data_IF_433071773313
#
_entry.id   IF_433071773313
#
_cell.length_a   1.000
_cell.length_b   1.000
_cell.length_c   1.000
_cell.angle_alpha   90.00
_cell.angle_beta   90.00
_cell.angle_gamma   90.00
#
_symmetry.space_group_name_H-M   'P 1'
#
loop_
_entity.id
_entity.type
_entity.pdbx_description
1 polymer ?
#
# COMPACT_ATOMS: atom_id res chain seq x y z
N UNK A 1 4.01 -28.84 -26.16
CA UNK A 1 3.19 -28.73 -27.30
C UNK A 1 3.92 -27.92 -28.02
N UNK A 2 4.15 -27.76 -29.43
CA UNK A 2 4.81 -26.77 -29.98
C UNK A 2 3.81 -26.25 -31.05
N UNK A 3 3.62 -24.75 -31.56
CA UNK A 3 3.10 -24.03 -31.97
C UNK A 3 4.27 -23.24 -32.69
N UNK A 4 4.27 -23.42 -34.08
CA UNK A 4 4.32 -22.54 -34.97
C UNK A 4 3.97 -21.69 -35.96
N UNK A 5 3.81 -20.27 -35.68
CA UNK A 5 3.38 -19.03 -36.42
C UNK A 5 4.03 -18.55 -37.63
N UNK A 6 4.26 -18.31 -38.72
CA UNK A 6 4.98 -17.71 -39.59
C UNK A 6 3.92 -16.19 -39.65
N UNK A 7 5.61 -15.49 -40.12
CA UNK A 7 4.30 -13.80 -40.06
C UNK A 7 5.42 -13.33 -41.82
N UNK A 8 4.41 -12.79 -42.27
CA UNK A 8 4.98 -11.82 -43.48
C UNK A 8 4.42 -10.54 -42.62
N UNK A 9 5.50 -9.49 -42.60
CA UNK A 9 5.72 -8.32 -42.61
C UNK A 9 5.54 -7.23 -43.81
N UNK A 10 4.98 -6.69 -44.19
CA UNK A 10 5.27 -5.80 -45.58
C UNK A 10 5.44 -4.28 -44.29
N UNK A 11 6.80 -3.53 -45.04
CA UNK A 11 6.87 -2.27 -44.48
C UNK A 11 7.24 -1.22 -45.68
N UNK A 12 6.40 -0.43 -46.00
CA UNK A 12 6.94 0.68 -46.66
C UNK A 12 8.32 1.21 -46.79
N UNK A 13 9.11 1.20 -47.87
CA UNK A 13 11.05 1.55 -47.70
C UNK A 13 10.89 2.96 -47.39
N UNK A 14 9.94 4.09 -47.49
CA UNK A 14 9.41 5.03 -47.13
C UNK A 14 9.12 5.45 -45.37
N UNK A 15 8.59 4.52 -45.24
CA UNK A 15 7.59 4.11 -43.44
C UNK A 15 9.51 5.07 -42.54
N UNK A 16 8.66 5.85 -41.47
CA UNK A 16 9.66 6.21 -40.40
C UNK A 16 9.93 5.30 -39.44
N UNK A 17 11.10 4.93 -38.47
CA UNK A 17 11.17 4.45 -37.56
C UNK A 17 9.90 4.06 -36.53
N UNK A 18 8.99 5.25 -36.27
CA UNK A 18 7.94 5.08 -35.22
C UNK A 18 6.59 4.80 -36.29
N UNK A 19 6.29 4.34 -37.44
CA UNK A 19 5.64 3.73 -37.98
C UNK A 19 6.12 2.44 -38.49
N UNK A 20 7.16 1.60 -38.46
CA UNK A 20 8.03 0.28 -38.32
C UNK A 20 7.56 -0.21 -37.03
N UNK A 21 8.11 0.52 -35.93
CA UNK A 21 7.72 0.03 -34.55
C UNK A 21 6.07 -0.30 -34.53
N UNK A 22 5.13 0.28 -35.09
CA UNK A 22 3.73 0.16 -34.67
C UNK A 22 3.06 -1.06 -35.27
N UNK A 23 3.77 -1.39 -36.70
CA UNK A 23 3.69 -2.17 -37.81
C UNK A 23 3.80 -3.99 -37.21
N UNK A 24 4.94 -3.39 -36.39
CA UNK A 24 5.52 -4.86 -36.00
C UNK A 24 4.92 -4.94 -34.82
N UNK A 25 4.21 -4.10 -33.94
CA UNK A 25 3.45 -4.28 -32.89
C UNK A 25 2.43 -5.05 -32.80
N UNK A 26 1.70 -4.55 -34.22
CA UNK A 26 0.06 -4.42 -34.60
C UNK A 26 0.16 -6.21 -34.95
N UNK A 27 0.96 -6.18 -35.74
CA UNK A 27 1.58 -8.22 -36.76
C UNK A 27 2.10 -8.73 -35.39
N UNK A 28 2.75 -8.42 -34.58
CA UNK A 28 2.87 -8.96 -33.43
C UNK A 28 2.41 -9.60 -32.51
N UNK A 29 1.03 -8.86 -32.14
CA UNK A 29 -0.10 -9.33 -31.21
C UNK A 29 -1.11 -9.88 -32.36
N UNK A 30 -1.37 -9.69 -33.19
CA UNK A 30 -1.91 -10.99 -34.24
C UNK A 30 -1.53 -12.06 -34.03
N UNK A 31 -0.25 -12.55 -34.07
CA UNK A 31 0.85 -13.81 -34.54
C UNK A 31 0.59 -13.98 -32.68
N UNK A 32 0.59 -13.43 -31.50
CA UNK A 32 0.21 -13.66 -30.12
C UNK A 32 -1.34 -13.87 -29.89
N UNK A 33 -2.19 -13.49 -30.44
CA UNK A 33 -3.66 -14.10 -30.87
C UNK A 33 -3.96 -15.80 -31.47
N UNK A 34 -3.31 -15.72 -32.42
CA UNK A 34 -3.09 -16.57 -33.62
C UNK A 34 -2.50 -18.07 -32.92
N UNK A 35 -1.31 -17.38 -32.05
CA UNK A 35 -0.29 -18.50 -31.61
C UNK A 35 -1.63 -19.24 -30.28
N UNK A 36 -2.40 -18.73 -29.67
CA UNK A 36 -2.89 -18.62 -28.51
C UNK A 36 -4.27 -19.37 -29.54
N UNK A 37 -4.82 -19.38 -30.04
CA UNK A 37 -5.89 -20.30 -30.71
C UNK A 37 -5.33 -21.28 -30.87
N UNK A 38 -4.08 -21.84 -31.53
CA UNK A 38 -3.85 -22.70 -31.99
C UNK A 38 -3.12 -23.49 -30.80
N UNK A 39 -2.57 -23.13 -29.56
CA UNK A 39 -2.34 -23.71 -28.54
C UNK A 39 -3.54 -24.12 -27.44
N UNK A 40 -4.60 -23.14 -27.60
CA UNK A 40 -6.23 -23.96 -27.34
C UNK A 40 -6.21 -24.81 -27.97
N UNK A 41 -6.36 -24.79 -29.29
CA UNK A 41 -6.89 -26.24 -29.83
C UNK A 41 -6.25 -28.03 -29.98
N UNK A 42 -4.64 -27.49 -29.80
CA UNK A 42 -3.63 -28.58 -29.61
C UNK A 42 -3.87 -28.71 -27.82
N UNK A 43 -3.83 -27.90 -27.03
CA UNK A 43 -4.61 -28.85 -25.58
C UNK A 43 -6.53 -29.53 -25.78
N UNK A 44 -7.07 -28.90 -26.51
CA UNK A 44 -8.26 -29.63 -26.99
C UNK A 44 -8.55 -31.04 -27.25
N UNK A 45 -7.12 -31.22 -28.21
CA UNK A 45 -7.04 -32.50 -28.80
C UNK A 45 -6.86 -33.67 -28.24
N UNK A 46 -5.67 -32.87 -27.06
CA UNK A 46 -5.27 -34.15 -25.90
C UNK A 46 -6.35 -34.50 -24.58
N UNK A 47 -7.65 -33.76 -24.61
CA UNK A 47 -8.79 -34.01 -23.94
C UNK A 47 -9.50 -35.07 -24.71
N UNK A 48 -9.51 -36.17 -24.61
CA UNK A 48 -9.85 -37.28 -25.47
C UNK A 48 -11.26 -37.55 -24.48
N UNK A 49 -11.35 -37.98 -23.75
CA UNK A 49 -12.49 -38.84 -22.52
C UNK A 49 -13.24 -37.87 -22.44
N UNK A 50 -14.53 -38.00 -22.70
CA UNK A 50 -16.00 -37.47 -21.18
C UNK A 50 -15.44 -36.93 -20.20
N UNK A 51 -15.91 -35.53 -19.80
CA UNK A 51 -15.67 -35.29 -18.17
C UNK A 51 -16.45 -36.20 -17.83
N UNK A 52 -18.07 -36.74 -18.16
CA UNK A 52 -19.08 -37.56 -17.12
C UNK A 52 -18.61 -38.48 -17.05
N UNK A 53 -18.02 -38.95 -17.67
CA UNK A 53 -18.36 -40.67 -17.90
C UNK A 53 -16.89 -41.67 -18.51
N UNK A 54 -15.93 -40.70 -19.19
CA UNK A 54 -14.53 -41.54 -18.83
C UNK A 54 -14.77 -41.77 -20.60
N UNK A 55 -15.96 -42.17 -21.06
CA UNK A 55 -15.88 -42.75 -22.66
C UNK A 55 -14.94 -41.77 -23.35
N UNK A 56 -14.36 -42.62 -24.41
CA UNK A 56 -13.62 -41.63 -25.38
C UNK A 56 -14.45 -41.73 -26.92
N UNK A 57 -15.65 -42.62 -26.89
CA UNK A 57 -16.23 -42.47 -28.03
C UNK A 57 -17.35 -41.01 -28.37
N UNK A 58 -17.03 -40.20 -29.05
CA UNK A 58 -17.22 -39.16 -29.09
C UNK A 58 -18.04 -38.74 -30.66
N UNK A 59 -19.20 -38.01 -31.10
CA UNK A 59 -19.53 -37.61 -32.32
C UNK A 59 -19.43 -35.94 -31.99
N UNK A 60 -18.50 -35.00 -33.13
CA UNK A 60 -19.02 -33.90 -33.55
C UNK A 60 -20.16 -32.88 -33.60
N UNK A 61 -20.94 -32.06 -32.73
CA UNK A 61 -21.99 -31.75 -32.77
C UNK A 61 -21.80 -30.46 -33.31
N UNK A 62 -20.35 -29.65 -33.67
CA UNK A 62 -20.20 -28.30 -34.49
C UNK A 62 -19.20 -27.73 -33.34
N UNK A 63 -19.41 -26.30 -33.76
CA UNK A 63 -18.25 -25.43 -33.17
C UNK A 63 -19.46 -24.00 -32.05
N UNK A 64 -18.68 -24.13 -30.66
CA UNK A 64 -18.79 -22.94 -30.23
C UNK A 64 -17.69 -21.49 -30.29
N UNK A 65 -18.00 -20.71 -30.06
CA UNK A 65 -17.18 -19.54 -30.09
C UNK A 65 -17.25 -18.83 -28.57
N UNK A 66 -15.98 -18.88 -27.80
CA UNK A 66 -15.70 -17.65 -26.62
C UNK A 66 -14.95 -16.95 -26.74
N UNK A 67 -15.56 -15.66 -26.16
CA UNK A 67 -14.29 -14.69 -26.54
C UNK A 67 -13.27 -14.38 -25.71
N UNK A 68 -12.49 -14.48 -25.54
CA UNK A 68 -11.12 -13.80 -24.01
C UNK A 68 -10.50 -12.92 -24.10
N UNK A 69 -10.59 -11.61 -23.47
CA UNK A 69 -9.63 -10.70 -23.00
C UNK A 69 -8.52 -11.20 -22.69
N UNK A 70 -7.40 -10.63 -23.80
CA UNK A 70 -5.53 -11.32 -22.77
C UNK A 70 -5.07 -10.14 -23.05
N UNK A 71 -3.70 -10.29 -22.44
CA UNK A 71 -3.07 -8.84 -22.72
C UNK A 71 -2.79 -8.37 -23.71
N UNK A 72 -2.63 -9.35 -25.19
CA UNK A 72 -2.54 -9.36 -26.42
C UNK A 72 -3.63 -8.83 -26.99
N UNK A 73 -5.02 -8.63 -26.45
CA UNK A 73 -6.15 -8.28 -27.31
C UNK A 73 -7.47 -9.52 -26.71
N UNK A 74 -8.49 -8.98 -27.20
CA UNK A 74 -10.11 -9.87 -27.13
C UNK A 74 -9.11 -11.19 -28.46
N UNK A 75 -9.10 -12.29 -27.75
CA UNK A 75 -9.63 -13.58 -29.13
C UNK A 75 -10.71 -14.12 -28.86
N UNK A 76 -11.29 -14.46 -29.85
CA UNK A 76 -12.41 -15.08 -30.47
C UNK A 76 -11.48 -16.84 -30.34
N UNK A 77 -11.71 -17.82 -29.47
CA UNK A 77 -11.46 -19.00 -29.72
C UNK A 77 -12.54 -19.92 -30.21
N UNK A 78 -12.26 -20.45 -30.93
CA UNK A 78 -13.87 -21.52 -31.55
C UNK A 78 -12.94 -22.90 -30.68
N UNK A 79 -14.14 -23.62 -30.27
CA UNK A 79 -14.19 -24.50 -29.40
C UNK A 79 -14.83 -25.69 -29.75
N UNK A 80 -14.62 -26.94 -30.26
CA UNK A 80 -15.33 -28.18 -30.53
C UNK A 80 -16.54 -28.53 -29.59
N UNK A 81 -17.69 -28.80 -30.18
CA UNK A 81 -18.89 -29.29 -29.07
C UNK A 81 -18.90 -30.92 -29.36
N UNK A 82 -18.58 -31.71 -28.34
CA UNK A 82 -18.79 -32.92 -28.91
C UNK A 82 -19.97 -33.91 -27.99
N UNK A 83 -21.02 -34.73 -28.24
CA UNK A 83 -21.62 -35.18 -27.82
C UNK A 83 -20.76 -36.78 -27.12
N UNK A 84 -21.23 -36.93 -26.45
CA UNK A 84 -20.35 -38.50 -26.08
C UNK A 84 -21.29 -39.31 -26.11
N UNK A 85 -21.08 -41.13 -26.69
CA UNK A 85 -21.68 -41.90 -27.33
C UNK A 85 -21.95 -42.71 -25.75
N UNK A 86 -21.69 -42.88 -24.93
CA UNK A 86 -21.72 -43.39 -23.58
C UNK A 86 -22.60 -42.92 -23.28
N UNK A 87 -22.52 -41.77 -22.64
CA UNK A 87 -23.87 -41.23 -21.95
C UNK A 87 -24.77 -39.62 -22.55
N UNK A 88 -24.06 -39.73 -23.34
CA UNK A 88 -25.58 -38.83 -24.28
C UNK A 88 -25.07 -37.19 -23.84
N UNK A 89 -24.16 -37.13 -23.16
CA UNK A 89 -24.17 -35.71 -22.63
C UNK A 89 -23.46 -34.91 -23.59
N UNK A 90 -23.56 -33.48 -24.17
CA UNK A 90 -22.63 -32.65 -24.79
C UNK A 90 -21.26 -32.05 -23.61
N UNK A 91 -19.86 -32.06 -24.26
CA UNK A 91 -18.87 -31.26 -23.81
C UNK A 91 -18.18 -30.57 -24.66
N UNK A 92 -17.37 -29.47 -24.34
CA UNK A 92 -16.30 -29.28 -24.70
C UNK A 92 -15.35 -29.23 -24.27
N UNK A 93 -14.08 -30.14 -25.07
CA UNK A 93 -12.85 -30.56 -24.05
C UNK A 93 -12.06 -29.55 -23.62
N UNK A 94 -12.27 -28.15 -24.79
CA UNK A 94 -11.37 -27.04 -24.04
C UNK A 94 -11.91 -26.15 -23.15
N UNK A 95 -13.02 -26.50 -22.48
CA UNK A 95 -13.64 -26.25 -20.90
C UNK A 95 -12.48 -26.29 -19.88
N UNK A 96 -11.36 -27.44 -20.07
CA UNK A 96 -10.61 -27.60 -18.81
C UNK A 96 -10.03 -26.58 -19.04
N UNK A 97 -9.33 -26.13 -19.98
CA UNK A 97 -8.12 -25.29 -20.39
C UNK A 97 -8.63 -23.78 -19.82
N UNK A 98 -9.53 -23.84 -19.35
CA UNK A 98 -10.70 -22.14 -18.87
C UNK A 98 -10.96 -22.76 -17.81
N UNK A 99 -10.93 -23.54 -16.71
CA UNK A 99 -11.35 -23.91 -15.39
C UNK A 99 -11.07 -22.82 -15.13
N UNK A 100 -9.88 -22.38 -15.22
CA UNK A 100 -9.17 -21.12 -13.98
C UNK A 100 -10.00 -19.32 -14.16
N UNK A 101 -10.60 -19.50 -15.44
CA UNK A 101 -11.14 -18.06 -15.16
C UNK A 101 -12.59 -17.98 -14.61
N UNK A 102 -12.71 -19.27 -14.23
CA UNK A 102 -14.24 -19.54 -13.22
C UNK A 102 -15.53 -19.09 -13.70
N UNK A 103 -15.51 -19.18 -15.21
CA UNK A 103 -16.91 -18.44 -15.56
C UNK A 103 -16.58 -17.32 -16.22
N UNK A 104 -15.73 -16.53 -15.65
CA UNK A 104 -15.27 -15.32 -16.90
C UNK A 104 -14.71 -15.06 -18.06
N UNK A 105 -14.53 -14.69 -18.38
CA UNK A 105 -13.46 -14.07 -19.59
C UNK A 105 -12.84 -13.41 -19.47
N UNK A 106 -11.56 -12.83 -18.76
CA UNK A 106 -10.51 -12.19 -18.74
C UNK A 106 -9.50 -13.52 -18.07
N UNK A 107 -8.48 -13.13 -19.27
CA UNK A 107 -7.45 -14.14 -18.64
C UNK A 107 -6.42 -13.70 -17.41
N UNK A 108 -6.08 -15.01 -16.73
CA UNK A 108 -5.15 -14.72 -15.60
C UNK A 108 -4.54 -13.40 -15.54
N UNK A 109 -3.28 -13.18 -16.32
CA UNK A 109 -2.31 -12.77 -17.09
C UNK A 109 -3.12 -11.29 -16.53
N UNK A 110 -3.96 -10.82 -17.59
CA UNK A 110 -4.57 -9.95 -18.04
C UNK A 110 -5.45 -9.37 -16.33
N UNK A 111 -6.36 -9.91 -15.87
CA UNK A 111 -6.75 -9.88 -14.27
C UNK A 111 -5.41 -9.10 -13.69
N UNK A 112 -4.29 -9.78 -13.47
CA UNK A 112 -3.03 -9.43 -12.46
C UNK A 112 -2.83 -7.88 -13.17
N UNK A 113 -2.23 -8.20 -14.31
CA UNK A 113 -1.89 -6.20 -14.87
C UNK A 113 -3.15 -5.35 -14.64
N UNK A 114 -4.88 -5.59 -15.03
CA UNK A 114 -5.63 -5.12 -14.76
C UNK A 114 -5.76 -4.59 -13.23
N UNK A 115 -5.53 -5.34 -11.84
CA UNK A 115 -5.32 -5.03 -10.57
C UNK A 115 -3.87 -4.14 -10.28
N UNK A 116 -2.81 -4.08 -10.96
CA UNK A 116 -1.35 -3.68 -10.96
C UNK A 116 -1.85 -2.02 -11.39
N UNK A 117 -2.67 -2.28 -12.24
CA UNK A 117 -2.49 -0.54 -13.00
C UNK A 117 -3.85 -0.22 -12.42
N UNK A 118 -5.09 -0.35 -12.29
CA UNK A 118 -5.77 0.08 -11.46
C UNK A 118 -5.75 0.23 -9.61
N UNK A 119 -5.03 -0.61 -8.86
CA UNK A 119 -4.46 -0.13 -8.03
C UNK A 119 -3.82 1.38 -7.83
N UNK A 120 -2.71 1.84 -9.06
CA UNK A 120 -1.70 2.78 -9.29
C UNK A 120 -2.47 4.05 -10.07
N UNK A 121 -3.57 3.66 -10.49
CA UNK A 121 -3.84 4.73 -11.22
C UNK A 121 -5.51 4.62 -11.40
N UNK A 122 -6.23 6.09 -12.22
CA UNK A 122 -7.39 5.84 -12.19
C UNK A 122 -8.04 4.78 -12.74
N UNK A 123 -9.00 4.11 -13.20
CA UNK A 123 -9.50 3.16 -13.73
C UNK A 123 -9.47 3.60 -15.25
N UNK A 124 -9.85 4.71 -15.68
CA UNK A 124 -9.77 5.10 -17.01
C UNK A 124 -8.49 4.98 -17.48
N UNK A 125 -7.78 5.59 -16.63
CA UNK A 125 -5.95 5.68 -17.19
C UNK A 125 -5.86 4.11 -17.17
N UNK A 126 -5.66 3.78 -16.23
CA UNK A 126 -5.48 2.14 -16.16
C UNK A 126 -5.85 1.49 -17.59
N UNK A 127 -6.92 1.73 -17.77
CA UNK A 127 -7.84 1.19 -19.21
C UNK A 127 -6.54 1.37 -20.49
N UNK A 128 -6.57 3.03 -20.45
CA UNK A 128 -5.92 3.59 -21.48
C UNK A 128 -4.35 2.87 -21.67
N UNK A 129 -4.01 2.98 -20.64
CA UNK A 129 -2.86 2.58 -20.51
C UNK A 129 -2.28 0.83 -21.15
N UNK A 130 -3.10 0.13 -20.07
CA UNK A 130 -2.83 -1.18 -20.61
C UNK A 130 -3.32 -1.27 -22.11
N UNK A 131 -4.17 -0.93 -22.77
CA UNK A 131 -4.03 -1.01 -24.32
C UNK A 131 -3.19 -0.56 -25.26
N UNK A 132 -2.51 1.20 -24.49
CA UNK A 132 -0.96 1.45 -24.85
C UNK A 132 0.32 0.39 -25.26
N UNK A 133 -0.09 -0.01 -24.07
CA UNK A 133 1.34 -0.78 -23.55
C UNK A 133 1.20 -2.17 -24.22
N UNK A 134 -0.07 -2.91 -23.89
CA UNK A 134 0.18 -4.34 -24.47
C UNK A 134 -0.86 -4.54 -25.38
N UNK A 135 -1.64 -3.57 -25.85
CA UNK A 135 -2.81 -4.19 -26.89
C UNK A 135 -4.09 -5.05 -26.00
N UNK A 136 -3.95 -4.78 -24.86
CA UNK A 136 -5.28 -5.38 -23.95
C UNK A 136 -6.16 -4.14 -24.01
N UNK A 137 -7.76 -5.42 -24.36
CA UNK A 137 -8.58 -4.73 -24.51
C UNK A 137 -9.49 -4.53 -23.52
N UNK A 138 -9.64 -3.72 -22.33
CA UNK A 138 -10.55 -3.92 -21.09
C UNK A 138 -10.82 -2.43 -20.77
N UNK A 139 -12.23 -2.70 -20.02
CA UNK A 139 -12.48 -1.52 -19.80
C UNK A 139 -12.47 -1.03 -18.30
N UNK A 140 -12.36 0.15 -18.38
CA UNK A 140 -12.62 0.68 -17.04
C UNK A 140 -13.64 0.29 -15.73
N UNK A 141 -14.84 0.01 -16.54
CA UNK A 141 -15.88 -0.63 -15.84
C UNK A 141 -15.23 -2.28 -14.91
N UNK A 142 -14.80 -2.71 -15.69
CA UNK A 142 -14.14 -4.09 -15.66
C UNK A 142 -12.69 -3.90 -14.74
N UNK A 143 -11.66 -3.30 -15.10
CA UNK A 143 -10.77 -3.29 -14.20
C UNK A 143 -11.34 -2.79 -12.69
N UNK A 144 -12.62 -2.05 -12.43
CA UNK A 144 -13.03 -1.67 -11.32
C UNK A 144 -13.43 -2.89 -10.36
N UNK A 145 -14.28 -3.75 -11.14
CA UNK A 145 -14.97 -4.76 -10.70
C UNK A 145 -13.96 -5.98 -10.28
N UNK A 146 -13.10 -6.25 -11.30
CA UNK A 146 -12.18 -7.36 -11.43
C UNK A 146 -11.58 -6.44 -9.45
N UNK A 147 -10.88 -5.34 -9.62
CA UNK A 147 -9.60 -4.73 -8.71
C UNK A 147 -10.81 -5.06 -7.16
N UNK A 148 -11.94 -4.81 -7.34
CA UNK A 148 -12.87 -4.62 -6.24
C UNK A 148 -12.74 -6.42 -5.44
N UNK A 149 -13.30 -7.24 -6.45
CA UNK A 149 -13.17 -8.55 -6.40
C UNK A 149 -12.39 -9.16 -5.55
N UNK A 150 -11.16 -9.27 -6.03
CA UNK A 150 -9.63 -9.42 -5.54
C UNK A 150 -9.15 -8.96 -4.39
N UNK A 151 -9.89 -7.81 -4.39
CA UNK A 151 -9.04 -6.86 -3.50
C UNK A 151 -9.57 -6.57 -1.83
N UNK A 152 -11.32 -7.20 -1.99
CA UNK A 152 -11.68 -7.61 -0.90
C UNK A 152 -11.44 -8.80 -0.25
N UNK A 153 -11.32 -9.86 -0.98
CA UNK A 153 -10.79 -11.36 -0.81
C UNK A 153 -9.52 -10.67 -0.62
N UNK A 154 -8.53 -10.13 -0.59
CA UNK A 154 -7.31 -9.78 -0.34
C UNK A 154 -7.24 -9.35 1.30
N UNK A 155 -8.34 -8.06 1.50
CA UNK A 155 -8.30 -7.46 2.38
C UNK A 155 -8.38 -8.31 3.86
N UNK A 156 -10.06 -9.48 3.31
CA UNK A 156 -9.77 -10.59 4.21
C UNK A 156 -9.00 -11.26 4.46
N UNK A 157 -8.24 -11.77 3.56
CA UNK A 157 -7.35 -12.46 3.93
C UNK A 157 -6.27 -12.04 5.02
N UNK A 158 -6.07 -10.82 4.53
CA UNK A 158 -4.06 -10.18 5.15
C UNK A 158 -5.23 -9.92 6.81
N UNK A 159 -6.63 -9.84 7.28
CA UNK A 159 -7.08 -10.08 8.14
C UNK A 159 -7.12 -11.22 8.82
N UNK A 160 -7.79 -11.86 8.58
CA UNK A 160 -7.30 -13.66 8.91
C UNK A 160 -6.23 -14.01 9.32
N UNK A 161 -5.03 -13.82 9.24
CA UNK A 161 -3.56 -14.20 8.43
C UNK A 161 -3.41 -12.79 9.90
N UNK A 162 -3.47 -12.29 9.64
CA UNK A 162 -3.43 -10.86 11.15
C UNK A 162 -3.47 -11.66 12.54
N UNK A 163 -5.05 -11.81 12.30
CA UNK A 163 -5.73 -12.07 13.50
C UNK A 163 -4.97 -13.51 14.10
N UNK A 164 -5.18 -14.70 12.91
CA UNK A 164 -4.56 -15.96 13.61
C UNK A 164 -2.78 -15.90 14.39
N UNK A 165 -1.78 -14.82 13.57
CA UNK A 165 -0.77 -14.54 13.77
C UNK A 165 -0.89 -13.95 15.49
N UNK A 166 -1.67 -12.69 15.45
CA UNK A 166 -2.09 -11.94 17.29
C UNK A 166 -2.36 -13.50 17.87
N UNK A 167 -2.93 -14.68 17.77
CA UNK A 167 -3.81 -15.22 18.71
C UNK A 167 -2.66 -16.50 19.15
N UNK A 168 -1.65 -16.42 18.04
CA UNK A 168 -0.57 -17.31 18.22
C UNK A 168 0.34 -17.17 19.76
N UNK A 169 0.42 -18.02 20.34
CA UNK A 169 0.96 -18.19 21.97
C UNK A 169 2.52 -17.53 21.42
N UNK A 170 2.95 -16.51 22.03
CA UNK A 170 4.46 -15.76 21.98
C UNK A 170 5.24 -17.34 21.70
N UNK A 171 6.13 -17.60 20.99
CA UNK A 171 6.70 -18.94 20.60
C UNK A 171 8.21 -18.41 21.80
N UNK A 172 8.49 -19.08 23.26
CA UNK A 172 9.65 -18.57 23.81
C UNK A 172 10.95 -18.60 22.55
N UNK A 173 11.28 -17.79 22.30
CA UNK A 173 12.62 -17.90 20.89
C UNK A 173 13.75 -17.92 22.33
N UNK A 174 14.61 -18.69 22.10
CA UNK A 174 15.96 -18.84 22.57
C UNK A 174 16.70 -17.79 21.81
N UNK A 175 16.89 -16.63 22.45
CA UNK A 175 18.60 -16.11 21.75
C UNK A 175 18.23 -14.81 20.49
N UNK A 176 17.92 -13.94 21.06
CA UNK A 176 18.24 -12.33 21.24
C UNK A 176 19.55 -12.47 19.89
N UNK A 177 20.16 -12.99 19.55
CA UNK A 177 21.30 -13.41 18.55
C UNK A 177 20.48 -12.29 16.98
N UNK A 178 19.22 -13.08 16.92
CA UNK A 178 18.24 -12.32 15.31
C UNK A 178 17.50 -11.31 15.74
N UNK A 179 17.15 -10.72 17.23
CA UNK A 179 15.96 -10.09 17.57
C UNK A 179 16.68 -8.36 16.87
N UNK A 180 15.96 -7.79 15.97
CA UNK A 180 16.03 -6.18 15.46
C UNK A 180 16.69 -5.32 17.23
N UNK A 181 17.49 -4.24 17.08
CA UNK A 181 17.82 -3.35 18.09
C UNK A 181 16.66 -2.64 18.47
N UNK A 182 15.86 -2.16 17.40
CA UNK A 182 14.88 -1.48 17.44
C UNK A 182 13.76 -1.75 16.15
N UNK A 183 12.35 -1.39 16.78
CA UNK A 183 11.33 -1.79 15.96
C UNK A 183 10.89 -0.63 15.89
N UNK A 184 10.37 0.04 14.94
CA UNK A 184 9.81 1.47 14.84
C UNK A 184 8.28 1.26 14.37
N UNK A 185 6.73 1.67 14.70
CA UNK A 185 5.86 1.09 14.89
C UNK A 185 5.09 3.15 14.66
N UNK A 186 4.55 3.23 13.59
CA UNK A 186 3.98 4.32 13.04
C UNK A 186 2.74 4.24 12.26
N UNK A 187 1.62 4.98 12.97
CA UNK A 187 0.31 5.09 12.78
C UNK A 187 -0.18 6.69 12.41
N UNK A 188 -0.89 6.63 11.18
CA UNK A 188 -2.19 7.56 10.99
C UNK A 188 -3.15 7.39 10.02
N UNK A 189 -3.70 8.85 9.78
CA UNK A 189 -5.05 8.44 9.19
C UNK A 189 -4.88 9.56 8.07
N UNK A 190 -5.57 8.80 6.76
CA UNK A 190 -5.58 9.70 5.67
C UNK A 190 -6.98 9.61 5.31
N UNK A 191 -7.93 11.16 5.12
CA UNK A 191 -9.14 11.71 4.86
C UNK A 191 -8.93 11.32 3.07
N UNK A 192 -9.99 10.84 2.74
CA UNK A 192 -10.73 10.49 1.09
C UNK A 192 -12.29 11.21 1.43
N UNK A 193 -12.85 11.19 -0.06
CA UNK A 193 -14.10 11.71 -0.17
C UNK A 193 -15.17 10.44 -0.07
N UNK A 194 -15.79 10.29 0.44
CA UNK A 194 -16.95 9.51 0.61
C UNK A 194 -17.94 9.42 -0.22
N UNK A 195 -18.58 8.25 -0.75
CA UNK A 195 -20.02 7.85 -0.98
C UNK A 195 -21.21 8.12 -0.20
N UNK A 196 -20.37 7.25 1.02
CA UNK A 196 -21.75 6.58 2.14
C UNK A 196 -22.04 7.94 3.05
N UNK A 197 -21.27 8.76 3.14
CA UNK A 197 -21.48 10.14 4.33
C UNK A 197 -20.64 11.41 3.90
N UNK A 198 -21.47 12.80 4.15
CA UNK A 198 -21.19 13.75 3.63
C UNK A 198 -19.32 14.08 4.81
N UNK A 199 -18.15 14.88 4.37
CA UNK A 199 -16.89 15.17 4.53
C UNK A 199 -15.88 14.00 4.85
N UNK A 200 -16.13 12.76 3.89
CA UNK A 200 -15.12 12.22 3.94
C UNK A 200 -15.58 10.73 4.51
N UNK A 201 -14.32 9.89 4.46
CA UNK A 201 -13.98 8.86 5.39
C UNK A 201 -12.76 8.38 5.54
N UNK A 202 -12.11 8.24 6.92
CA UNK A 202 -10.94 8.02 7.27
C UNK A 202 -10.28 6.80 7.15
N UNK A 203 -8.96 6.51 6.41
CA UNK A 203 -8.57 5.16 5.92
C UNK A 203 -7.59 5.28 6.65
N UNK A 204 -7.32 4.63 7.78
CA UNK A 204 -5.99 4.34 8.69
C UNK A 204 -4.79 3.50 8.16
N UNK A 205 -3.92 4.09 8.24
CA UNK A 205 -2.41 3.51 8.04
C UNK A 205 -1.12 3.23 9.24
N UNK A 206 -0.65 2.25 8.80
CA UNK A 206 0.65 1.63 9.86
C UNK A 206 1.84 1.46 9.16
N UNK A 207 3.36 1.53 9.21
CA UNK A 207 4.22 1.54 9.03
C UNK A 207 5.18 0.78 9.97
N UNK A 208 5.42 -0.41 9.99
CA UNK A 208 6.80 -1.16 10.83
C UNK A 208 7.66 -1.15 10.45
N UNK A 209 8.74 -0.78 10.85
CA UNK A 209 10.19 -0.96 10.05
C UNK A 209 11.84 -1.15 11.27
N UNK A 210 12.06 -2.10 10.95
CA UNK A 210 13.76 -2.25 11.59
C UNK A 210 14.60 -0.42 11.54
N UNK A 211 15.06 -0.18 12.60
CA UNK A 211 15.97 0.47 12.25
C UNK A 211 17.44 0.01 12.62
N UNK A 212 18.72 0.26 11.37
CA UNK A 212 19.92 0.07 11.61
C UNK A 212 20.79 1.11 12.29
N UNK A 213 21.75 0.81 12.77
CA UNK A 213 22.57 2.11 13.13
C UNK A 213 23.57 2.46 11.67
N UNK A 214 23.30 3.61 11.52
CA UNK A 214 24.39 4.43 10.34
C UNK A 214 25.91 3.65 9.73
N UNK A 215 25.92 3.52 8.39
CA UNK A 215 26.50 3.39 8.17
C UNK A 215 27.21 4.77 8.02
N UNK A 216 28.68 5.29 8.00
CA UNK A 216 29.27 6.44 8.07
C UNK A 216 29.24 6.92 6.21
N UNK A 217 28.42 8.21 6.57
CA UNK A 217 28.08 9.11 5.20
C UNK A 217 29.13 9.47 4.31
N UNK A 218 29.23 8.22 3.09
CA UNK A 218 30.29 8.48 1.79
C UNK A 218 30.33 10.38 1.73
N UNK A 219 31.50 10.75 2.57
CA UNK A 219 32.13 12.03 2.31
C UNK A 219 31.81 12.82 1.11
N UNK A 220 30.97 13.48 0.35
CA UNK A 220 30.36 14.07 -0.55
C UNK A 220 31.73 15.06 -0.89
N UNK A 221 32.35 14.51 -1.41
CA UNK A 221 33.71 15.54 -2.14
C UNK A 221 33.17 17.25 -2.36
N UNK A 222 32.74 17.99 -1.73
CA UNK A 222 32.45 19.44 -1.65
C UNK A 222 33.44 20.14 -2.98
N UNK A 223 32.93 19.82 -3.80
CA UNK A 223 33.25 20.85 -5.18
C UNK A 223 32.22 22.28 -5.33
N UNK A 224 31.39 22.03 -4.26
CA UNK A 224 30.41 23.26 -4.01
C UNK A 224 30.74 23.64 -2.77
N UNK A 225 31.59 25.42 -2.74
CA UNK A 225 31.43 25.94 -1.59
C UNK A 225 30.33 27.00 -1.84
N UNK A 226 29.69 26.96 -0.97
CA UNK A 226 28.70 27.90 -0.51
C UNK A 226 29.62 28.62 0.87
N UNK A 227 29.72 29.93 1.02
CA UNK A 227 30.48 30.60 1.49
C UNK A 227 30.27 29.71 3.32
N UNK A 228 31.17 29.82 3.76
CA UNK A 228 31.16 29.35 5.38
C UNK A 228 30.29 30.43 6.23
N UNK A 229 29.06 30.66 6.53
CA UNK A 229 28.83 31.61 7.82
C UNK A 229 27.74 30.35 8.68
N UNK A 230 28.60 29.53 9.30
CA UNK A 230 28.00 29.06 10.76
C UNK A 230 28.75 28.42 10.93
N UNK A 231 29.00 27.58 12.50
CA UNK A 231 29.84 26.52 12.95
C UNK A 231 29.37 25.00 12.23
N UNK A 232 30.31 24.24 12.13
CA UNK A 232 30.24 23.28 11.49
C UNK A 232 28.90 22.33 12.15
N UNK A 233 27.78 21.69 11.89
CA UNK A 233 27.01 21.25 12.48
C UNK A 233 27.60 19.65 12.58
N UNK A 234 27.58 19.18 13.91
CA UNK A 234 28.19 17.33 13.98
C UNK A 234 27.65 16.89 12.93
N UNK A 235 28.33 15.64 12.27
CA UNK A 235 27.29 15.14 11.06
C UNK A 235 26.65 14.23 11.50
N UNK A 236 24.77 14.82 11.12
CA UNK A 236 23.77 13.68 11.54
C UNK A 236 24.14 12.71 11.49
N UNK A 237 23.95 11.65 12.34
CA UNK A 237 23.74 10.27 12.17
C UNK A 237 22.56 9.92 11.62
N UNK A 238 22.18 9.33 10.10
CA UNK A 238 21.67 9.21 9.38
C UNK A 238 21.16 7.21 9.54
N UNK A 239 20.23 7.72 10.35
CA UNK A 239 19.35 5.92 10.71
C UNK A 239 18.42 5.79 9.32
N UNK A 240 18.70 4.59 8.66
CA UNK A 240 18.39 3.93 7.59
C UNK A 240 17.27 2.62 7.82
N UNK A 241 15.78 3.26 7.77
CA UNK A 241 15.40 2.24 8.20
C UNK A 241 15.11 1.16 6.96
N UNK A 242 15.19 0.13 7.12
CA UNK A 242 14.87 -1.18 6.89
C UNK A 242 13.90 -2.07 7.06
N UNK A 243 13.59 -3.26 6.30
CA UNK A 243 12.27 -4.09 6.37
C UNK A 243 11.16 -3.35 6.54
N UNK A 244 10.93 -2.50 5.69
CA UNK A 244 9.42 -1.67 5.90
C UNK A 244 8.29 -2.45 5.23
N UNK A 245 6.89 -2.55 6.36
CA UNK A 245 6.14 -2.81 5.95
C UNK A 245 5.01 -1.79 5.66
N UNK A 246 4.23 -2.30 5.42
CA UNK A 246 3.36 -0.86 5.10
C UNK A 246 1.82 -1.55 5.46
N UNK A 247 0.49 -1.42 6.28
CA UNK A 247 -0.82 -2.01 6.33
C UNK A 247 -1.75 -0.58 6.12
N UNK A 248 -2.94 -1.35 6.06
CA UNK A 248 -4.01 -0.04 5.73
C UNK A 248 -5.18 -0.76 5.85
N UNK A 249 -6.28 0.06 6.03
CA UNK A 249 -7.87 -0.43 6.18
C UNK A 249 -8.78 0.90 6.10
N UNK A 250 -9.38 0.78 5.22
CA UNK A 250 -10.75 1.99 5.93
C UNK A 250 -12.13 1.23 6.90
N UNK A 251 -11.40 -0.24 8.05
CA UNK A 251 -12.64 -0.70 8.55
C UNK A 251 -12.38 -0.14 9.88
N UNK A 252 -12.38 -0.88 11.11
CA UNK A 252 -12.51 -0.33 12.42
C UNK A 252 -11.21 -0.48 12.83
N UNK A 253 -10.37 0.75 13.85
CA UNK A 253 -9.66 0.58 14.21
C UNK A 253 -8.66 -0.54 14.51
N UNK A 254 -9.03 -1.52 15.42
CA UNK A 254 -8.69 -2.83 15.40
C UNK A 254 -8.18 -4.07 14.28
N UNK A 255 -8.64 -3.96 13.57
CA UNK A 255 -8.49 -4.51 12.20
C UNK A 255 -6.69 -4.33 11.98
N UNK A 256 -6.51 -2.96 11.74
CA UNK A 256 -5.15 -2.02 11.67
C UNK A 256 -4.54 -2.90 12.40
N UNK A 257 -4.91 -2.83 13.94
CA UNK A 257 -4.12 -3.09 15.04
C UNK A 257 -3.00 -4.48 14.88
N UNK A 258 -4.35 -5.40 14.35
CA UNK A 258 -3.67 -6.87 13.80
C UNK A 258 -2.96 -6.99 13.00
N UNK A 259 -3.03 -5.94 11.90
CA UNK A 259 -2.26 -6.26 10.74
C UNK A 259 -0.95 -5.32 11.13
N UNK A 260 -0.78 -4.64 12.59
CA UNK A 260 0.50 -3.78 12.60
C UNK A 260 0.96 -4.88 13.40
N UNK A 261 0.55 -5.64 14.18
CA UNK A 261 0.95 -6.37 15.60
C UNK A 261 1.72 -7.74 14.34
N UNK A 262 1.20 -8.03 13.19
CA UNK A 262 1.16 -9.00 12.18
C UNK A 262 2.56 -8.67 11.42
N UNK A 263 2.16 -7.17 11.09
CA UNK A 263 3.95 -7.14 10.43
C UNK A 263 4.89 -6.23 11.15
N UNK A 264 4.83 -6.39 13.13
CA UNK A 264 5.77 -6.24 13.53
C UNK A 264 6.67 -7.85 13.48
N UNK A 265 6.04 -8.80 13.88
CA UNK A 265 6.27 -10.05 13.46
C UNK A 265 7.02 -10.63 12.61
N UNK A 266 6.72 -9.97 11.44
CA UNK A 266 7.28 -10.42 10.25
C UNK A 266 8.52 -9.64 9.80
N UNK A 267 8.85 -8.44 10.83
CA UNK A 267 9.51 -7.49 10.33
C UNK A 267 11.04 -8.04 11.43
N UNK A 268 10.62 -8.19 12.66
CA UNK A 268 11.49 -8.77 13.57
C UNK A 268 10.98 -10.37 13.92
N UNK A 269 11.54 -11.36 13.12
CA UNK A 269 11.75 -12.61 13.95
C UNK A 269 11.13 -13.13 15.22
N UNK A 270 12.27 -13.01 16.37
CA UNK A 270 12.71 -12.53 17.67
C UNK A 270 11.82 -11.37 18.00
N UNK A 271 11.81 -11.11 19.27
CA UNK A 271 11.26 -10.32 20.13
C UNK A 271 12.15 -8.90 19.87
N UNK A 272 11.85 -7.63 19.25
CA UNK A 272 12.66 -6.96 19.28
C UNK A 272 13.33 -6.23 20.55
N UNK A 273 14.54 -5.83 20.63
CA UNK A 273 14.89 -5.27 21.78
C UNK A 273 14.38 -3.96 22.36
N UNK A 274 13.94 -3.29 21.44
CA UNK A 274 12.82 -1.92 21.84
C UNK A 274 11.62 -1.83 20.46
N UNK A 275 10.61 -1.29 21.33
CA UNK A 275 9.54 -0.89 20.38
C UNK A 275 9.79 0.39 20.45
N UNK A 276 10.02 1.02 19.71
CA UNK A 276 8.98 3.03 19.33
C UNK A 276 8.22 3.14 18.72
N UNK A 277 7.40 3.43 19.19
CA UNK A 277 5.56 3.98 18.44
C UNK A 277 5.61 5.76 18.46
N UNK A 278 5.15 6.00 17.65
CA UNK A 278 5.08 7.43 16.82
C UNK A 278 3.94 7.35 16.26
N UNK A 279 3.55 8.64 16.74
CA UNK A 279 1.37 9.27 16.04
C UNK A 279 1.60 10.24 16.42
N UNK A 280 0.16 10.64 16.03
CA UNK A 280 -0.11 12.02 16.43
C UNK A 280 -1.17 12.08 17.40
N UNK A 281 -1.11 11.26 18.22
CA UNK A 281 -1.54 10.63 19.97
C UNK A 281 -3.17 11.06 19.31
N UNK A 282 -3.79 10.31 18.42
CA UNK A 282 -5.20 9.75 18.00
C UNK A 282 -5.75 9.07 18.75
N UNK A 283 -6.72 9.02 19.59
CA UNK A 283 -7.39 8.02 20.32
C UNK A 283 -7.66 6.20 20.13
N UNK A 284 -7.77 6.69 18.65
CA UNK A 284 -7.90 4.90 18.35
C UNK A 284 -6.01 4.70 18.20
N UNK A 285 -5.18 5.01 17.78
CA UNK A 285 -4.01 4.64 18.44
C UNK A 285 -3.16 4.09 19.40
N UNK A 286 -3.67 5.37 20.47
CA UNK A 286 -3.64 4.89 21.73
C UNK A 286 -4.09 3.14 22.25
N UNK A 287 -5.30 3.20 21.68
CA UNK A 287 -6.11 1.79 21.90
C UNK A 287 -5.26 0.86 21.32
N UNK A 288 -4.78 0.87 20.39
CA UNK A 288 -4.13 -0.23 19.61
C UNK A 288 -2.70 -0.45 20.30
N UNK A 289 -2.02 0.52 20.64
CA UNK A 289 -0.60 0.24 21.17
C UNK A 289 -0.90 -0.24 22.71
N UNK A 290 -1.92 0.13 23.20
CA UNK A 290 -2.12 -0.61 24.59
C UNK A 290 -2.21 -1.89 24.56
N UNK A 291 -3.36 -2.58 23.29
CA UNK A 291 -3.19 -3.88 23.05
C UNK A 291 -2.23 -4.69 22.69
N UNK A 292 -1.23 -4.03 21.29
CA UNK A 292 -1.06 -4.57 20.78
C UNK A 292 1.01 -4.79 21.19
N UNK A 293 1.42 -3.19 21.76
CA UNK A 293 2.44 -3.01 21.77
C UNK A 293 2.74 -2.14 23.02
N UNK A 294 2.00 -3.15 24.38
CA UNK A 294 1.89 -2.61 25.51
C UNK A 294 3.45 -1.71 26.50
N UNK A 295 4.52 -2.42 25.97
CA UNK A 295 5.85 -2.23 26.48
C UNK A 295 6.62 -0.93 25.22
N UNK A 296 5.88 -0.41 24.26
CA UNK A 296 6.32 0.40 23.37
C UNK A 296 6.58 2.00 23.79
N UNK A 297 7.75 2.32 23.89
CA UNK A 297 8.50 4.02 23.95
C UNK A 297 7.36 4.55 22.95
N UNK A 298 6.20 5.24 23.39
CA UNK A 298 5.27 6.14 22.94
C UNK A 298 5.74 7.42 22.45
N UNK A 299 6.21 8.24 21.10
CA UNK A 299 6.56 9.34 21.30
C UNK A 299 5.33 10.12 20.21
N UNK A 300 4.82 11.17 20.96
CA UNK A 300 3.83 12.03 20.16
C UNK A 300 4.86 13.10 19.18
N UNK A 301 4.53 12.74 17.83
CA UNK A 301 4.91 13.57 16.87
C UNK A 301 5.57 14.99 16.94
N UNK A 302 6.42 15.33 17.40
CA UNK A 302 7.10 16.67 17.93
C UNK A 302 6.67 17.79 16.50
N UNK A 303 6.25 17.96 15.35
CA UNK A 303 5.77 18.57 14.57
C UNK A 303 3.94 18.75 14.74
N UNK A 304 3.88 17.87 15.15
CA UNK A 304 2.30 17.81 15.48
C UNK A 304 1.72 19.02 16.86
N UNK A 305 2.90 18.07 17.97
CA UNK A 305 2.56 18.81 19.13
C UNK A 305 2.88 20.65 18.96
N UNK A 306 4.07 20.63 18.53
CA UNK A 306 4.44 21.70 18.66
C UNK A 306 3.37 22.91 17.74
N UNK A 307 2.58 22.58 16.41
CA UNK A 307 2.24 22.96 16.06
C UNK A 307 0.50 23.66 16.96
N UNK A 308 -0.03 22.36 17.71
CA UNK A 308 -0.95 22.82 18.44
C UNK A 308 -0.39 23.66 19.55
N UNK A 309 0.84 23.63 20.60
CA UNK A 309 0.70 24.85 21.22
C UNK A 309 1.37 25.65 20.52
N UNK A 310 1.98 25.95 19.44
CA UNK A 310 1.96 27.35 18.73
C UNK A 310 0.71 27.88 18.46
N UNK A 311 -0.38 27.23 18.21
CA UNK A 311 -1.79 27.78 17.70
C UNK A 311 -2.72 28.06 19.71
N UNK A 312 -2.19 27.16 20.57
CA UNK A 312 -2.69 28.27 21.82
C UNK A 312 -1.87 29.43 22.26
N UNK A 313 -1.11 29.74 21.71
CA UNK A 313 -0.35 30.79 21.83
C UNK A 313 -0.45 32.17 21.47
N UNK A 314 -0.89 31.82 19.78
CA UNK A 314 -1.29 32.59 19.20
C UNK A 314 -3.22 33.06 19.52
N UNK A 315 -3.76 32.07 19.67
CA UNK A 315 -5.18 32.40 20.22
C UNK A 315 -4.78 33.47 21.18
N UNK A 316 -4.36 32.83 22.65
CA UNK A 316 -3.69 33.33 23.71
C UNK A 316 -3.73 35.12 23.65
N UNK A 317 -2.45 35.51 22.24
CA UNK A 317 -2.01 36.39 22.37
C UNK A 317 -3.13 37.47 21.48
N UNK A 318 -3.98 37.08 21.02
CA UNK A 318 -5.15 37.73 20.16
C UNK A 318 -6.26 37.96 21.38
N UNK A 319 -6.08 37.00 22.53
CA UNK A 319 -7.62 37.49 23.51
C UNK A 319 -6.82 38.63 24.51
N UNK A 320 -4.94 38.20 24.53
CA UNK A 320 -4.79 39.49 24.99
C UNK A 320 -3.47 39.94 24.42
N UNK A 321 -3.59 41.15 23.86
CA UNK A 321 -2.23 41.57 23.16
C UNK A 321 -0.98 41.15 23.58
N UNK A 322 0.12 40.57 22.91
CA UNK A 322 1.17 40.55 23.33
C UNK A 322 2.04 40.95 21.96
N UNK A 323 3.17 41.68 22.33
CA UNK A 323 3.83 42.52 21.25
C UNK A 323 4.67 41.08 20.75
N UNK A 324 5.37 41.41 19.84
CA UNK A 324 6.15 40.67 18.57
C UNK A 324 6.73 39.64 19.81
N UNK A 325 7.77 41.04 20.32
CA UNK A 325 9.03 40.17 20.86
C UNK A 325 8.38 39.21 22.47
N UNK A 326 7.12 39.64 22.70
CA UNK A 326 6.83 38.73 24.41
C UNK A 326 6.33 37.60 23.69
N UNK A 327 5.77 37.52 22.07
CA UNK A 327 5.40 36.17 21.91
C UNK A 327 6.43 35.28 21.03
N UNK A 328 7.44 35.91 20.94
CA UNK A 328 8.51 35.19 20.36
C UNK A 328 9.25 34.38 21.29
N UNK A 329 9.15 35.35 22.75
CA UNK A 329 9.55 34.92 23.80
C UNK A 329 9.19 33.42 24.26
N UNK A 330 7.53 33.28 24.29
CA UNK A 330 6.66 32.85 24.48
C UNK A 330 6.72 31.42 23.54
N UNK A 331 6.92 31.42 22.43
CA UNK A 331 7.08 30.49 21.23
C UNK A 331 8.59 29.68 21.34
N UNK A 332 9.38 30.35 21.95
CA UNK A 332 10.92 29.64 22.30
C UNK A 332 11.07 29.09 23.56
N UNK A 333 10.24 29.67 24.54
CA UNK A 333 10.12 29.00 25.99
C UNK A 333 9.30 27.76 26.03
N UNK A 334 8.37 27.83 25.46
CA UNK A 334 7.41 26.38 25.41
C UNK A 334 7.83 25.45 24.56
N UNK A 335 8.72 25.73 23.61
CA UNK A 335 9.40 24.75 22.64
C UNK A 335 10.89 24.39 23.64
N UNK A 336 11.26 25.08 24.37
CA UNK A 336 12.68 24.84 25.41
C UNK A 336 11.70 23.27 25.62
N UNK A 337 10.76 23.92 27.13
CA UNK A 337 10.13 23.12 27.79
C UNK A 337 9.77 21.86 27.48
N UNK A 338 9.25 21.78 26.25
CA UNK A 338 8.79 20.58 25.56
C UNK A 338 9.72 19.67 24.47
N UNK A 339 10.86 20.42 24.86
CA UNK A 339 11.70 19.88 23.77
C UNK A 339 12.80 19.02 24.93
N UNK A 340 12.60 19.19 26.51
CA UNK A 340 12.95 18.86 27.03
C UNK A 340 12.15 18.13 28.10
N UNK A 341 11.06 17.98 27.81
CA UNK A 341 9.96 17.09 28.69
C UNK A 341 9.41 17.64 30.03
N UNK A 342 9.23 19.01 29.66
CA UNK A 342 8.94 19.60 30.52
C UNK A 342 7.65 20.04 30.39
N UNK A 343 6.42 18.93 30.76
CA UNK A 343 5.51 19.41 29.86
C UNK A 343 4.59 20.23 30.69
N UNK A 344 4.64 20.01 31.95
CA UNK A 344 3.87 20.71 33.52
C UNK A 344 4.56 22.17 33.21
N UNK A 345 5.64 22.36 32.97
CA UNK A 345 6.17 23.87 32.80
C UNK A 345 5.73 24.62 31.63
N UNK A 346 5.43 23.77 30.47
CA UNK A 346 4.15 24.46 29.21
C UNK A 346 2.98 24.88 29.48
N UNK A 347 2.01 23.85 30.34
CA UNK A 347 1.29 24.16 31.04
C UNK A 347 0.90 24.82 31.68
N UNK A 348 1.28 24.85 32.42
CA UNK A 348 1.94 26.28 33.69
C UNK A 348 1.91 27.85 32.35
N UNK A 349 2.66 27.70 31.72
CA UNK A 349 2.89 28.50 30.92
C UNK A 349 1.85 29.41 29.81
N UNK A 350 1.41 27.93 29.40
CA UNK A 350 0.26 28.16 28.61
C UNK A 350 -1.16 28.88 29.39
N UNK A 351 -1.40 27.95 30.88
CA UNK A 351 -2.04 28.91 31.35
C UNK A 351 -2.05 30.27 32.15
N UNK A 352 -0.86 30.77 32.57
CA UNK A 352 -0.31 32.15 32.91
C UNK A 352 -0.80 33.29 31.89
N UNK A 353 -0.68 32.63 30.39
CA UNK A 353 -0.77 33.50 29.54
C UNK A 353 -1.66 34.28 29.32
N UNK A 354 -3.24 33.70 29.84
CA UNK A 354 -4.68 34.64 29.76
C UNK A 354 -5.09 33.95 30.72
N UNK A 355 -5.62 34.87 32.10
CA UNK A 355 -6.61 34.59 32.73
C UNK A 355 -7.79 34.94 32.02
N UNK A 356 -9.12 34.31 31.26
CA UNK A 356 -9.98 34.08 30.69
C UNK A 356 -9.10 33.54 29.26
N UNK A 357 -8.92 32.65 29.34
CA UNK A 357 -8.46 32.19 27.85
C UNK A 357 -9.47 31.68 26.88
N UNK A 358 -9.64 32.03 25.48
CA UNK A 358 -10.44 31.26 24.83
C UNK A 358 -11.03 29.87 24.73
N UNK A 359 -11.79 28.60 24.43
CA UNK A 359 -12.29 27.97 24.96
C UNK A 359 -10.96 27.13 24.28
N UNK A 360 -10.67 27.61 22.63
CA UNK A 360 -9.76 27.26 21.66
C UNK A 360 -8.46 26.69 22.37
N UNK A 361 -7.88 27.73 23.10
CA UNK A 361 -6.91 27.74 23.84
C UNK A 361 -6.95 26.73 25.44
N UNK A 362 -8.15 26.57 25.73
CA UNK A 362 -7.99 25.33 27.16
C UNK A 362 -7.94 23.93 26.47
N UNK A 363 -8.86 24.32 25.18
CA UNK A 363 -8.69 22.82 24.55
C UNK A 363 -7.46 22.52 24.27
N UNK A 364 -6.75 22.76 23.31
CA UNK A 364 -5.00 22.88 23.53
C UNK A 364 -4.45 22.54 24.94
N UNK A 365 -4.67 23.05 25.76
CA UNK A 365 -3.79 22.65 27.57
C UNK A 365 -4.55 21.28 27.45
N UNK A 366 -6.39 21.17 27.42
CA UNK A 366 -6.41 20.13 27.93
C UNK A 366 -6.06 18.58 26.54
N UNK A 367 -5.70 18.99 25.43
CA UNK A 367 -5.32 18.12 24.53
C UNK A 367 -3.79 17.11 24.68
N UNK A 368 -2.82 18.70 25.40
CA UNK A 368 -1.69 18.98 25.70
C UNK A 368 -1.59 17.58 27.00
N UNK A 369 -2.37 17.86 28.52
CA UNK A 369 -2.54 17.54 29.50
C UNK A 369 -2.53 15.94 29.12
N UNK A 370 -3.83 15.40 28.20
CA UNK A 370 -3.82 13.95 27.74
C UNK A 370 -2.81 13.09 26.95
N UNK A 371 -2.43 13.99 26.45
CA UNK A 371 -1.10 13.64 25.30
C UNK A 371 -0.39 13.34 26.46
N UNK A 372 0.37 13.82 27.44
CA UNK A 372 1.54 13.87 28.84
C UNK A 372 2.63 12.20 28.52
N UNK A 373 1.34 11.20 28.45
CA UNK A 373 1.85 9.99 28.62
C UNK A 373 3.02 9.93 27.36
N UNK A 374 2.64 10.45 26.15
CA UNK A 374 3.49 10.31 25.32
C UNK A 374 4.62 11.56 25.16
N UNK A 375 4.32 12.10 25.77
CA UNK A 375 5.79 13.37 25.78
C UNK A 375 6.44 13.22 26.57
N UNK A 376 7.49 12.96 26.35
CA UNK A 376 9.02 13.06 27.34
C UNK A 376 10.43 14.14 26.69
N UNK A 377 11.59 13.84 27.29
CA UNK A 377 12.18 14.04 26.45
C UNK A 377 13.07 13.79 24.35
N UNK A 378 12.43 15.07 24.09
CA UNK A 378 12.61 14.87 22.75
C UNK A 378 14.51 15.23 22.65
N UNK A 379 15.14 15.75 23.08
CA UNK A 379 16.56 15.96 22.85
C UNK A 379 17.19 14.22 23.80
N UNK A 380 16.97 13.78 24.00
CA UNK A 380 17.36 12.37 24.94
C UNK A 380 16.93 11.35 23.67
N UNK A 381 15.71 11.49 23.04
CA UNK A 381 15.35 10.37 22.55
C UNK A 381 16.06 10.57 21.41
N UNK A 382 16.18 11.96 20.58
CA UNK A 382 17.33 12.18 19.74
C UNK A 382 18.40 11.54 19.64
N UNK A 383 19.14 11.45 21.01
CA UNK A 383 20.52 11.19 21.46
C UNK A 383 19.96 9.33 21.91
N UNK A 384 19.17 8.81 21.61
CA UNK A 384 19.04 7.39 21.42
C UNK A 384 19.01 6.83 20.33
N UNK A 385 19.00 8.25 18.88
CA UNK A 385 18.71 8.09 17.49
C UNK A 385 16.80 7.66 16.76
N UNK A 386 16.01 7.93 18.21
CA UNK A 386 14.87 7.52 17.97
C UNK A 386 14.32 8.51 17.00
N UNK A 387 13.54 8.37 16.06
CA UNK A 387 12.84 9.55 15.25
C UNK A 387 11.88 9.87 16.40
N UNK A 388 11.58 11.63 16.03
CA UNK A 388 11.05 12.23 16.95
C UNK A 388 9.79 13.20 16.21
N UNK A 389 9.71 12.65 14.80
CA UNK A 389 9.20 13.35 13.78
C UNK A 389 8.44 12.38 12.68
N UNK A 390 7.20 12.44 11.95
CA UNK A 390 5.97 11.74 11.85
C UNK A 390 6.45 11.60 9.88
N UNK A 391 7.48 11.92 9.41
CA UNK A 391 7.95 11.51 8.04
C UNK A 391 7.93 10.34 7.34
N UNK A 392 8.29 9.67 8.16
CA UNK A 392 7.97 7.97 7.59
C UNK A 392 6.80 7.38 7.65
N UNK A 393 5.70 8.27 8.68
CA UNK A 393 4.15 8.13 8.37
C UNK A 393 3.94 8.57 7.40
N UNK A 394 3.32 10.10 7.44
CA UNK A 394 3.35 10.76 6.35
C UNK A 394 3.41 10.09 4.70
N UNK A 395 4.72 9.94 4.94
CA UNK A 395 4.94 9.04 3.92
C UNK A 395 4.31 7.82 3.16
N UNK A 396 3.87 6.92 4.56
CA UNK A 396 3.04 5.82 3.95
C UNK A 396 2.00 6.54 3.78
N UNK A 397 1.05 7.18 4.37
CA UNK A 397 -0.20 7.48 4.05
C UNK A 397 -0.03 8.14 3.02
N UNK A 398 0.51 8.87 2.64
CA UNK A 398 0.79 9.71 0.91
C UNK A 398 0.99 8.27 0.10
N UNK A 399 1.90 7.66 -0.08
CA UNK A 399 2.03 6.32 -1.12
C UNK A 399 0.73 5.14 -0.95
N UNK A 400 0.24 4.97 0.51
CA UNK A 400 -0.81 3.97 0.01
C UNK A 400 -2.05 4.64 -0.16
N UNK A 401 -2.66 5.71 0.54
CA UNK A 401 -3.66 6.25 0.35
C UNK A 401 -3.53 7.66 -0.85
N UNK A 402 -2.95 8.43 -0.49
CA UNK A 402 -3.31 9.81 -0.97
C UNK A 402 -2.83 9.85 -2.76
N UNK A 403 -1.78 9.35 -2.84
CA UNK A 403 -1.90 8.97 -4.35
C UNK A 403 -2.27 8.75 -5.28
N UNK A 404 -3.14 7.65 -5.15
CA UNK A 404 -4.15 6.64 -5.64
C UNK A 404 -5.51 7.72 -5.76
N UNK A 405 -5.97 7.96 -4.32
CA UNK A 405 -7.18 8.10 -3.73
C UNK A 405 -7.84 9.13 -3.66
N UNK A 406 -6.65 10.46 -3.20
CA UNK A 406 -7.26 11.54 -2.77
C UNK A 406 -6.90 12.30 -4.51
N UNK A 407 -7.96 12.28 -5.29
CA UNK A 407 -7.44 13.11 -6.29
C UNK A 407 -8.98 13.96 -6.43
N UNK A 408 -8.70 14.80 -7.40
CA UNK A 408 -10.22 15.82 -7.52
C UNK A 408 -11.77 15.01 -8.22
N UNK A 409 -12.23 14.94 -7.14
CA UNK A 409 -13.77 14.45 -7.55
C UNK A 409 -13.55 12.60 -7.49
N UNK A 410 -12.91 12.18 -6.87
CA UNK A 410 -12.88 11.18 -6.26
C UNK A 410 -13.71 11.03 -4.95
N UNK A 411 -14.96 9.86 -5.18
CA UNK A 411 -15.51 9.28 -3.99
C UNK A 411 -15.58 7.79 -3.88
N UNK A 412 -15.06 7.46 -2.71
CA UNK A 412 -15.35 6.31 -2.27
C UNK A 412 -16.38 5.27 -1.24
N UNK A 413 -16.40 3.90 -1.77
CA UNK A 413 -17.32 3.08 -1.09
C UNK A 413 -16.41 2.67 0.19
N UNK A 414 -16.77 2.43 1.22
CA UNK A 414 -15.56 1.60 2.26
C UNK A 414 -15.03 0.35 1.62
N UNK A 415 -16.16 -0.74 1.25
CA UNK A 415 -15.51 -1.93 0.90
C UNK A 415 -14.29 -1.79 -0.25
N UNK A 416 -14.63 -1.18 -1.38
CA UNK A 416 -13.95 -0.66 -2.29
C UNK A 416 -12.63 0.16 -1.91
N UNK A 417 -12.77 1.09 -0.87
CA UNK A 417 -11.54 1.89 -0.86
C UNK A 417 -10.30 0.43 0.10
N UNK A 418 -10.85 -0.04 0.98
CA UNK A 418 -10.50 -1.15 1.37
C UNK A 418 -9.85 -2.02 0.51
N UNK A 419 -10.64 -2.55 -0.83
CA UNK A 419 -9.91 -3.41 -1.42
C UNK A 419 -8.57 -2.92 -2.18
N UNK A 420 -8.62 -1.31 -2.83
CA UNK A 420 -7.63 -0.74 -2.95
C UNK A 420 -6.34 -0.75 -1.93
N UNK A 421 -6.54 -0.18 -1.19
CA UNK A 421 -5.43 -0.14 -0.16
C UNK A 421 -4.46 -1.61 0.42
N UNK A 422 -5.64 -2.24 0.22
CA UNK A 422 -5.06 -4.18 0.75
C UNK A 422 -4.01 -3.95 -0.38
N UNK A 423 -4.67 -3.91 -1.47
CA UNK A 423 -3.66 -4.35 -2.68
C UNK A 423 -2.15 -3.48 -2.82
N UNK A 424 -2.65 -2.15 -2.97
CA UNK A 424 -1.67 -0.97 -2.48
C UNK A 424 -0.47 -1.45 -1.17
N UNK A 425 -0.87 -2.09 0.08
CA UNK A 425 -0.13 -2.53 0.28
C UNK A 425 0.92 -3.46 0.20
N UNK A 426 0.32 -4.62 -0.70
CA UNK A 426 0.98 -5.42 -0.64
C UNK A 426 1.99 -4.84 -1.82
N UNK A 427 1.54 -4.55 -2.67
CA UNK A 427 2.68 -3.99 -4.00
C UNK A 427 3.36 -2.93 -3.45
N UNK A 428 3.66 -2.35 -2.23
CA UNK A 428 4.42 -1.95 -1.43
C UNK A 428 5.57 -2.65 -0.61
N UNK A 429 4.84 -3.31 -0.26
CA UNK A 429 6.16 -4.60 0.78
C UNK A 429 6.45 -5.62 -0.04
N UNK A 430 6.12 -5.80 -1.68
CA UNK A 430 6.70 -6.68 -2.44
C UNK A 430 6.37 -8.09 -1.94
N UNK A 431 5.03 -8.20 -1.68
CA UNK A 431 4.51 -9.22 -1.46
C UNK A 431 3.39 -9.50 -2.82
N UNK A 432 3.56 -8.41 -3.69
CA UNK A 432 2.66 -8.74 -5.06
C UNK A 432 3.91 -9.62 -5.73
N UNK A 433 2.99 -10.71 -5.99
CA UNK A 433 3.42 -12.27 -6.25
C UNK A 433 3.71 -12.64 -7.73
N UNK A 434 4.42 -11.67 -8.42
CA UNK A 434 4.69 -11.93 -10.19
C UNK A 434 4.09 -13.16 -10.19
N UNK A 435 3.92 -13.78 -11.55
CA UNK A 435 3.36 -15.20 -11.48
C UNK A 435 4.83 -15.96 -11.47
N UNK A 436 4.75 -17.24 -10.87
CA UNK A 436 5.93 -17.97 -10.99
C UNK A 436 6.64 -18.55 -12.04
N UNK A 437 5.85 -17.97 -13.52
CA UNK A 437 6.64 -17.53 -14.75
C UNK A 437 7.86 -17.13 -14.76
N UNK A 438 7.64 -16.24 -13.98
CA UNK A 438 9.36 -15.85 -13.82
C UNK A 438 10.53 -16.16 -13.08
N UNK A 439 9.48 -17.25 -12.49
CA UNK A 439 10.88 -18.36 -11.66
C UNK A 439 11.20 -19.27 -11.81
N UNK A 440 10.75 -19.52 -13.03
CA UNK A 440 10.90 -21.13 -14.40
C UNK A 440 11.64 -20.90 -15.70
N UNK A 441 12.47 -19.65 -15.49
CA UNK A 441 14.11 -19.69 -16.53
C UNK A 441 15.01 -20.11 -15.49
N UNK A 442 15.62 -20.86 -15.62
CA UNK A 442 17.28 -21.17 -15.23
C UNK A 442 18.14 -19.99 -15.98
#
# INVERSE_FOLDING_TARGET
MQVQVSLTIEIAASASLAQMEHQVQDIGQQAMREAFKQTIRQGEDQQQACPHCGAKQRRLEGTVRRVIATLFGRVQVPRRRFRCQGCGRSFCPANALFAELAGGTVSRPLQEAAWLAGCSWPYRAASAALKRLSGADISAEEIRLLLNRHGQQRAAQQQAEAERVCSAPAQPTEAAENAEPLLLVGGDGGWVGSREQRGGMEGKVAVVCAQVADLPMPTRSSTFSWSQRGARRPPRQRHRLVKRRYVATFGPSGHLGHLAAAAARSVSEAPPRHVVLLADGAQWIKTQQARHFPQATCILDWAHLWREVRHAIAVAARAKPLSVGERDYQFSLHRSWLWYGQVDQAVQGLRSLATGLPAEALEAITNLEHQRPWIGSYEHWRKLGYPVGSGMIERAVALVINRRMKKRGMRWCRPNATAVVALRTDLRNSDWILPQRLRAFP
#
